data_IF_306684653971
#
_entry.id   IF_306684653971
#
_cell.length_a   1.000
_cell.length_b   1.000
_cell.length_c   1.000
_cell.angle_alpha   90.00
_cell.angle_beta   90.00
_cell.angle_gamma   90.00
#
_symmetry.space_group_name_H-M   'P 1'
#
loop_
_entity.id
_entity.type
_entity.pdbx_description
1 polymer ?
#
# COMPACT_ATOMS: atom_id res chain seq x y z
N UNK A 1 -41.34 25.34 43.03
CA UNK A 1 -40.34 26.62 42.92
C UNK A 1 -39.25 26.00 44.32
N UNK A 2 -38.14 26.69 43.47
CA UNK A 2 -36.96 27.56 44.12
C UNK A 2 -36.19 26.96 43.14
N UNK A 3 -35.57 28.18 42.25
CA UNK A 3 -34.82 28.54 41.37
C UNK A 3 -33.28 29.03 42.19
N UNK A 4 -32.35 28.83 41.31
CA UNK A 4 -31.09 29.98 41.86
C UNK A 4 -29.74 29.13 42.11
N UNK A 5 -28.53 29.82 42.21
CA UNK A 5 -28.00 30.23 41.09
C UNK A 5 -26.38 29.84 40.77
N UNK A 6 -25.85 30.54 40.03
CA UNK A 6 -24.05 30.99 39.87
C UNK A 6 -23.05 30.08 39.49
N UNK A 7 -21.67 29.83 38.85
CA UNK A 7 -21.63 31.51 38.78
C UNK A 7 -20.03 30.90 37.55
N UNK A 8 -18.97 32.39 37.46
CA UNK A 8 -18.22 31.99 36.27
C UNK A 8 -16.80 31.60 36.88
N UNK A 9 -15.93 31.20 35.43
CA UNK A 9 -14.33 31.22 35.55
C UNK A 9 -13.97 31.72 34.03
N UNK A 10 -12.50 32.50 34.26
CA UNK A 10 -12.13 33.26 32.94
C UNK A 10 -10.73 32.83 32.21
N UNK A 11 -10.89 32.92 30.97
CA UNK A 11 -9.95 32.64 30.67
C UNK A 11 -9.48 34.20 29.91
N UNK A 12 -8.43 34.68 30.42
CA UNK A 12 -7.76 35.83 30.15
C UNK A 12 -6.49 35.70 29.96
N UNK A 13 -5.67 35.88 28.86
CA UNK A 13 -4.35 36.78 28.26
C UNK A 13 -3.28 35.82 28.65
N UNK A 14 -2.83 36.27 27.42
CA UNK A 14 -1.12 36.74 26.86
C UNK A 14 -0.48 36.69 25.64
N UNK A 15 -0.62 37.84 24.78
CA UNK A 15 0.64 38.24 24.37
C UNK A 15 1.34 37.48 23.76
N UNK A 16 1.81 38.03 22.18
CA UNK A 16 1.66 39.37 21.99
C UNK A 16 2.35 39.34 20.38
N UNK A 17 2.84 40.17 19.55
CA UNK A 17 3.66 40.20 17.76
C UNK A 17 4.77 40.78 18.15
N UNK A 18 5.62 39.72 17.51
CA UNK A 18 7.06 40.39 17.44
C UNK A 18 7.30 40.50 15.66
N UNK A 19 7.66 41.86 15.17
CA UNK A 19 8.25 42.63 14.09
C UNK A 19 9.51 42.26 14.17
N UNK A 20 9.71 41.99 12.99
CA UNK A 20 11.36 43.02 12.67
C UNK A 20 12.60 42.16 12.26
N UNK A 21 13.33 42.90 11.16
CA UNK A 21 14.15 42.40 10.41
C UNK A 21 15.53 42.59 10.99
N UNK A 22 16.75 41.37 10.63
CA UNK A 22 17.75 41.42 10.56
C UNK A 22 18.83 41.49 9.22
N UNK A 23 18.49 42.35 8.34
CA UNK A 23 19.80 43.22 7.53
C UNK A 23 21.13 42.66 8.77
N UNK A 24 21.95 41.95 8.28
CA UNK A 24 22.93 41.87 8.60
C UNK A 24 24.07 41.82 7.43
N UNK A 25 23.97 42.82 6.78
CA UNK A 25 25.13 43.02 5.63
C UNK A 25 26.29 43.55 7.12
N UNK A 26 27.54 42.76 6.34
CA UNK A 26 29.24 42.38 6.93
C UNK A 26 29.98 42.14 5.45
N UNK A 27 29.82 43.05 4.87
CA UNK A 27 30.92 43.73 4.11
C UNK A 27 32.22 43.75 4.88
N UNK A 28 33.06 42.61 4.92
CA UNK A 28 34.39 42.56 5.23
C UNK A 28 35.36 42.63 4.21
N UNK A 29 35.28 43.31 3.72
CA UNK A 29 36.72 43.75 2.17
C UNK A 29 37.96 43.95 3.14
N UNK A 30 38.47 43.18 3.50
CA UNK A 30 40.39 43.30 3.84
C UNK A 30 41.11 42.18 2.82
N UNK A 31 41.49 42.00 2.00
CA UNK A 31 43.20 43.12 1.21
C UNK A 31 43.67 42.10 2.19
N UNK A 32 44.38 41.31 1.25
CA UNK A 32 45.64 41.22 1.01
C UNK A 32 46.26 40.09 0.14
N UNK A 33 47.11 40.24 -1.11
CA UNK A 33 48.30 39.86 -1.45
C UNK A 33 48.39 38.57 -2.52
N UNK A 34 48.75 39.06 -3.93
CA UNK A 34 49.38 38.27 -4.76
C UNK A 34 50.42 37.88 -4.09
N UNK A 35 50.28 36.77 -4.43
CA UNK A 35 51.74 35.56 -4.41
C UNK A 35 51.53 34.23 -5.67
N UNK A 36 51.72 34.68 -6.92
CA UNK A 36 52.37 33.73 -7.44
C UNK A 36 54.45 33.61 -6.75
N UNK A 37 55.12 32.61 -6.77
CA UNK A 37 55.35 31.74 -7.98
C UNK A 37 55.95 30.40 -7.12
N UNK A 38 56.67 29.91 -8.14
CA UNK A 38 56.56 29.09 -8.92
C UNK A 38 56.48 27.57 -9.73
N UNK A 39 56.52 27.93 -10.74
CA UNK A 39 57.00 26.51 -11.84
C UNK A 39 58.03 25.39 -10.97
N UNK A 40 57.44 24.31 -10.61
CA UNK A 40 58.69 23.53 -9.89
C UNK A 40 58.25 22.36 -9.17
N UNK A 41 57.30 21.37 -10.08
CA UNK A 41 57.46 20.05 -9.60
C UNK A 41 56.64 18.91 -10.51
N UNK A 42 57.49 18.49 -11.69
CA UNK A 42 57.15 17.22 -12.53
C UNK A 42 57.26 16.48 -11.86
N UNK A 43 56.13 16.05 -10.84
CA UNK A 43 55.85 14.72 -11.11
C UNK A 43 54.51 14.01 -11.49
N UNK A 44 55.17 13.40 -12.23
CA UNK A 44 54.12 12.16 -12.96
C UNK A 44 52.83 11.75 -11.74
N UNK A 45 51.97 12.10 -11.78
CA UNK A 45 50.81 11.18 -12.26
C UNK A 45 49.54 11.97 -12.71
N UNK A 46 49.69 12.66 -13.89
CA UNK A 46 48.88 13.08 -14.91
C UNK A 46 47.89 11.77 -15.40
N UNK A 47 48.09 10.73 -15.27
CA UNK A 47 47.78 9.30 -15.82
C UNK A 47 47.23 8.12 -15.52
N UNK A 48 47.17 7.58 -14.40
CA UNK A 48 45.95 7.23 -13.59
C UNK A 48 45.42 7.45 -12.51
N UNK A 49 44.55 8.05 -12.43
CA UNK A 49 43.32 7.73 -11.40
C UNK A 49 42.83 6.26 -11.00
N UNK A 50 43.55 5.11 -10.71
CA UNK A 50 44.30 3.94 -10.55
C UNK A 50 42.64 3.19 -10.89
N UNK A 51 42.34 2.36 -12.20
CA UNK A 51 40.85 2.17 -12.61
C UNK A 51 40.11 1.44 -11.62
N UNK A 52 41.11 0.87 -10.32
CA UNK A 52 40.20 0.41 -8.93
C UNK A 52 39.40 1.42 -8.57
N UNK A 53 40.13 2.77 -8.37
CA UNK A 53 38.85 3.58 -8.09
C UNK A 53 37.76 4.17 -8.44
N UNK A 54 37.68 4.06 -9.98
CA UNK A 54 37.16 4.32 -10.81
C UNK A 54 35.93 3.70 -10.35
N UNK A 55 36.07 1.90 -10.59
CA UNK A 55 35.36 0.74 -10.21
C UNK A 55 34.69 0.85 -8.93
N UNK A 56 35.62 1.11 -8.02
CA UNK A 56 34.97 1.67 -6.84
C UNK A 56 34.20 2.74 -6.27
N UNK A 57 33.89 3.70 -7.35
CA UNK A 57 33.20 5.23 -7.07
C UNK A 57 31.95 4.39 -7.56
N UNK A 58 32.18 3.61 -9.14
CA UNK A 58 30.98 3.43 -9.85
C UNK A 58 30.34 2.56 -8.87
N UNK A 59 30.40 1.37 -8.39
CA UNK A 59 30.08 0.66 -7.60
C UNK A 59 29.47 1.27 -6.19
N UNK A 60 29.91 2.09 -6.04
CA UNK A 60 29.30 2.50 -4.65
C UNK A 60 27.80 3.95 -5.28
N UNK A 61 28.31 4.54 -6.46
CA UNK A 61 27.03 5.12 -7.41
C UNK A 61 25.77 3.79 -7.66
N UNK A 62 26.13 2.85 -7.89
CA UNK A 62 25.19 2.27 -8.43
C UNK A 62 24.51 1.29 -6.93
N UNK A 63 25.34 0.87 -6.11
CA UNK A 63 24.86 0.73 -5.05
C UNK A 63 23.82 2.09 -3.69
N UNK A 64 24.12 3.00 -4.41
CA UNK A 64 23.68 4.06 -3.66
C UNK A 64 22.04 4.21 -4.69
N UNK A 65 21.77 3.97 -5.97
CA UNK A 65 21.04 3.85 -7.71
C UNK A 65 20.36 2.97 -6.56
N UNK A 66 20.65 1.52 -6.29
CA UNK A 66 19.55 0.21 -6.07
C UNK A 66 19.33 0.78 -4.62
N UNK A 67 20.03 1.16 -3.50
CA UNK A 67 19.42 1.45 -2.89
C UNK A 67 17.96 2.49 -2.57
N UNK A 68 18.30 3.62 -3.45
CA UNK A 68 17.38 4.53 -3.73
C UNK A 68 16.11 4.01 -4.23
N UNK A 69 16.10 3.15 -5.37
CA UNK A 69 14.93 2.55 -5.49
C UNK A 69 14.34 1.32 -4.89
N UNK A 70 15.26 0.83 -4.17
CA UNK A 70 14.44 -0.38 -3.11
C UNK A 70 13.66 0.55 -2.05
N UNK A 71 14.26 2.15 -1.52
CA UNK A 71 13.46 2.71 -0.85
C UNK A 71 12.28 3.12 -1.27
N UNK A 72 12.30 3.43 -2.42
CA UNK A 72 11.66 4.15 -3.66
C UNK A 72 9.99 2.90 -3.76
N UNK A 73 10.51 1.76 -4.24
CA UNK A 73 9.58 1.02 -4.18
C UNK A 73 8.70 0.76 -3.03
N UNK A 74 9.62 0.25 -1.65
CA UNK A 74 9.48 0.26 -0.36
C UNK A 74 8.25 1.68 0.39
N UNK A 75 8.18 2.66 -0.25
CA UNK A 75 7.55 3.71 -0.27
C UNK A 75 6.47 3.36 -1.13
N UNK A 76 6.42 3.08 -2.06
CA UNK A 76 5.51 2.79 -3.24
C UNK A 76 4.39 1.45 -3.00
N UNK A 77 5.20 0.33 -2.34
CA UNK A 77 4.46 -0.57 -1.65
C UNK A 77 3.59 -0.10 -0.68
N UNK A 78 4.27 0.58 0.19
CA UNK A 78 3.71 1.04 1.83
C UNK A 78 2.15 1.69 1.77
N UNK A 79 2.58 2.87 0.86
CA UNK A 79 1.33 3.75 -0.23
C UNK A 79 0.29 2.48 -0.61
N UNK A 80 0.61 2.02 -1.39
CA UNK A 80 -0.78 0.90 -1.64
C UNK A 80 -0.77 -0.06 -1.09
N UNK A 81 -0.35 -0.69 -0.33
CA UNK A 81 -0.38 -1.43 1.02
C UNK A 81 -1.03 -0.73 1.86
N UNK A 82 -1.40 0.37 2.01
CA UNK A 82 -1.91 1.17 2.98
C UNK A 82 -3.35 1.48 2.18
N UNK A 83 -3.85 1.86 1.36
CA UNK A 83 -4.87 1.93 0.37
C UNK A 83 -5.81 0.07 0.36
N UNK A 84 -4.74 -0.73 -0.34
CA UNK A 84 -5.38 -2.33 -0.28
C UNK A 84 -5.68 -2.40 1.06
N UNK A 85 -5.18 -1.98 2.48
CA UNK A 85 -5.17 -3.01 3.60
C UNK A 85 -6.29 -1.75 4.48
N UNK A 86 -6.59 -0.73 3.98
CA UNK A 86 -7.64 -0.29 4.46
C UNK A 86 -8.81 -0.52 3.64
N UNK A 87 -9.21 -0.73 2.37
CA UNK A 87 -10.12 -1.33 1.43
C UNK A 87 -10.38 -2.66 1.81
N UNK A 88 -9.17 -3.81 2.23
CA UNK A 88 -9.70 -4.94 2.32
C UNK A 88 -9.83 -5.38 3.91
N UNK A 89 -9.47 -4.29 4.86
CA UNK A 89 -10.53 -4.05 5.92
C UNK A 89 -11.62 -3.95 6.41
N UNK A 90 -11.87 -2.63 5.50
CA UNK A 90 -13.47 -2.20 5.39
C UNK A 90 -14.36 -3.06 4.91
N UNK A 91 -13.96 -4.01 3.30
CA UNK A 91 -14.53 -5.09 2.84
C UNK A 91 -14.64 -6.40 4.15
N UNK A 92 -13.76 -6.34 4.68
CA UNK A 92 -13.67 -7.44 5.67
C UNK A 92 -14.58 -7.03 6.82
N UNK A 93 -15.10 -6.05 7.34
CA UNK A 93 -15.56 -5.90 8.43
C UNK A 93 -17.41 -5.46 8.08
N UNK A 94 -17.40 -5.15 6.81
CA UNK A 94 -18.80 -5.35 6.10
C UNK A 94 -19.05 -6.60 5.67
N UNK A 95 -18.80 -7.88 5.79
CA UNK A 95 -18.26 -9.20 5.09
C UNK A 95 -19.28 -9.93 6.45
N UNK A 96 -18.66 -9.30 7.64
CA UNK A 96 -19.29 -9.72 8.91
C UNK A 96 -20.49 -9.22 9.20
N UNK A 97 -20.45 -7.79 9.27
CA UNK A 97 -21.38 -6.99 9.34
C UNK A 97 -22.62 -7.98 8.71
N UNK A 98 -22.26 -7.72 7.51
CA UNK A 98 -23.36 -8.37 6.41
C UNK A 98 -23.99 -9.60 6.62
N UNK A 99 -23.13 -10.32 7.07
CA UNK A 99 -23.46 -11.44 7.49
C UNK A 99 -23.93 -11.60 9.12
N UNK A 100 -24.06 -10.82 9.77
CA UNK A 100 -24.85 -10.55 11.36
C UNK A 100 -26.22 -9.84 10.86
N UNK A 101 -26.09 -8.89 9.68
CA UNK A 101 -27.34 -8.55 9.22
C UNK A 101 -28.09 -9.29 8.67
N UNK A 102 -27.65 -10.45 8.04
CA UNK A 102 -28.09 -11.64 6.65
C UNK A 102 -28.74 -12.58 8.01
N UNK A 103 -28.14 -13.31 8.85
CA UNK A 103 -28.70 -13.92 10.46
C UNK A 103 -30.14 -13.18 10.64
N UNK A 104 -29.74 -11.67 10.74
CA UNK A 104 -30.47 -11.13 11.63
C UNK A 104 -32.06 -10.51 10.89
N UNK A 105 -32.16 -10.23 9.53
CA UNK A 105 -33.35 -10.46 8.75
C UNK A 105 -33.94 -12.31 8.59
N UNK A 106 -33.10 -13.24 8.53
CA UNK A 106 -33.68 -14.79 8.49
C UNK A 106 -34.62 -14.41 10.28
N UNK A 107 -33.70 -14.09 11.05
CA UNK A 107 -34.71 -14.53 12.13
C UNK A 107 -36.17 -13.42 12.34
N UNK A 108 -35.73 -12.13 11.71
CA UNK A 108 -36.99 -11.50 11.43
C UNK A 108 -37.77 -11.69 10.76
N UNK A 109 -37.63 -12.65 9.59
CA UNK A 109 -39.12 -13.27 8.56
C UNK A 109 -38.99 -14.62 9.44
N UNK A 110 -38.68 -15.48 10.08
CA UNK A 110 -38.98 -16.23 11.08
C UNK A 110 -40.04 -15.63 11.97
N UNK A 111 -39.77 -14.44 12.49
CA UNK A 111 -40.75 -14.05 13.45
C UNK A 111 -42.14 -13.28 12.95
N UNK A 112 -41.64 -13.21 12.12
CA UNK A 112 -43.16 -12.25 11.00
C UNK A 112 -44.35 -13.27 10.86
N UNK A 113 -43.55 -14.28 10.39
CA UNK A 113 -44.35 -14.96 9.86
C UNK A 113 -45.02 -15.94 11.11
N UNK A 114 -44.24 -16.32 12.29
CA UNK A 114 -44.98 -17.18 13.39
C UNK A 114 -45.73 -16.24 14.11
N UNK A 115 -46.22 -14.87 13.78
CA UNK A 115 -47.39 -14.28 13.88
C UNK A 115 -48.68 -15.33 13.52
N UNK A 116 -49.26 -15.81 12.04
CA UNK A 116 -50.08 -16.83 12.44
C UNK A 116 -49.89 -17.96 12.55
N UNK A 117 -48.65 -18.30 12.48
CA UNK A 117 -47.85 -19.72 11.95
C UNK A 117 -47.08 -20.39 13.66
N UNK A 118 -46.96 -21.39 14.11
CA UNK A 118 -46.00 -22.06 14.79
C UNK A 118 -44.67 -21.60 14.63
N UNK A 119 -43.80 -21.33 15.05
CA UNK A 119 -42.38 -21.33 15.07
C UNK A 119 -42.02 -22.13 14.14
N UNK A 120 -41.90 -23.19 14.28
CA UNK A 120 -41.28 -24.24 13.54
C UNK A 120 -41.53 -24.51 12.03
N UNK A 121 -43.15 -24.23 11.64
CA UNK A 121 -43.17 -24.17 10.13
C UNK A 121 -43.01 -22.67 9.66
N UNK A 122 -43.22 -22.01 10.62
CA UNK A 122 -41.98 -20.37 9.58
C UNK A 122 -40.68 -20.89 9.98
N UNK A 123 -40.01 -20.98 10.46
CA UNK A 123 -38.38 -21.84 10.54
C UNK A 123 -38.76 -22.88 9.10
N UNK A 124 -39.39 -23.45 8.72
CA UNK A 124 -39.21 -24.56 7.56
C UNK A 124 -39.17 -23.89 6.38
N UNK A 125 -40.23 -22.92 6.60
CA UNK A 125 -40.70 -21.96 4.94
C UNK A 125 -39.39 -20.99 4.67
N UNK A 126 -38.83 -20.55 6.05
CA UNK A 126 -37.35 -19.92 5.42
C UNK A 126 -36.32 -20.49 4.80
N UNK A 127 -36.24 -21.26 6.02
CA UNK A 127 -34.87 -22.26 5.71
C UNK A 127 -35.50 -23.35 3.77
N UNK A 128 -36.66 -23.51 3.31
CA UNK A 128 -37.19 -23.81 1.88
C UNK A 128 -36.73 -22.72 1.10
N UNK A 129 -37.06 -21.98 1.36
CA UNK A 129 -36.95 -20.67 0.28
C UNK A 129 -35.11 -20.17 0.22
N UNK A 130 -34.68 -20.53 1.02
CA UNK A 130 -33.47 -20.00 1.05
C UNK A 130 -32.57 -21.02 0.65
N UNK A 131 -32.87 -22.69 0.97
CA UNK A 131 -32.53 -22.73 0.58
C UNK A 131 -32.40 -23.44 -1.09
N UNK A 132 -33.44 -23.35 -1.81
CA UNK A 132 -33.42 -23.02 -3.46
C UNK A 132 -33.01 -22.32 -3.54
N UNK A 133 -32.60 -20.49 -3.09
CA UNK A 133 -31.71 -19.68 -3.20
C UNK A 133 -30.34 -20.29 -3.75
N UNK A 134 -29.91 -21.23 -2.62
CA UNK A 134 -28.77 -21.26 -2.41
C UNK A 134 -28.13 -22.37 -3.81
N UNK A 135 -29.54 -23.10 -3.70
CA UNK A 135 -28.64 -24.45 -4.70
C UNK A 135 -28.89 -23.63 -6.18
N UNK A 136 -29.66 -23.17 -6.62
CA UNK A 136 -29.77 -21.96 -7.77
C UNK A 136 -28.78 -20.99 -7.68
N UNK A 137 -27.67 -20.79 -6.83
CA UNK A 137 -26.16 -19.35 -6.22
C UNK A 137 -25.40 -20.62 -6.45
N UNK A 138 -24.94 -22.09 -6.19
CA UNK A 138 -24.26 -23.03 -6.17
C UNK A 138 -24.05 -23.79 -7.35
N UNK A 139 -25.53 -23.89 -8.16
CA UNK A 139 -25.50 -24.51 -9.44
C UNK A 139 -25.51 -23.28 -10.58
N UNK A 140 -24.98 -22.26 -10.32
CA UNK A 140 -24.86 -21.24 -11.36
C UNK A 140 -23.39 -21.03 -11.28
N UNK A 141 -22.89 -20.60 -9.61
CA UNK A 141 -21.54 -20.97 -9.64
C UNK A 141 -20.84 -21.69 -10.01
N UNK A 142 -21.28 -23.30 -10.07
CA UNK A 142 -20.35 -24.44 -10.33
C UNK A 142 -20.42 -24.22 -12.21
N UNK A 143 -21.50 -24.14 -12.80
CA UNK A 143 -21.30 -23.37 -14.31
C UNK A 143 -20.35 -22.45 -14.28
N UNK A 144 -20.49 -21.44 -13.71
CA UNK A 144 -19.54 -20.17 -13.80
C UNK A 144 -18.23 -20.51 -14.07
N UNK A 145 -17.72 -21.62 -12.68
CA UNK A 145 -16.24 -22.28 -12.36
C UNK A 145 -16.11 -23.37 -13.71
N UNK A 146 -16.90 -24.15 -14.46
CA UNK A 146 -16.88 -24.84 -15.52
C UNK A 146 -16.65 -24.59 -16.89
N UNK A 147 -17.09 -23.12 -16.61
CA UNK A 147 -16.78 -22.17 -17.83
C UNK A 147 -15.67 -21.40 -18.30
N UNK A 148 -15.36 -21.07 -16.78
CA UNK A 148 -14.19 -19.98 -16.81
C UNK A 148 -12.79 -21.06 -17.30
N UNK A 149 -12.44 -20.35 -18.37
CA UNK A 149 -11.59 -21.25 -19.31
C UNK A 149 -10.52 -21.84 -17.76
N UNK A 150 -9.27 -22.93 -18.65
CA UNK A 150 -8.51 -23.37 -17.94
C UNK A 150 -8.00 -22.94 -16.71
N UNK A 151 -7.94 -23.67 -15.39
CA UNK A 151 -7.21 -22.48 -14.32
C UNK A 151 -5.45 -22.13 -14.54
N UNK A 152 -4.92 -22.46 -15.83
CA UNK A 152 -3.81 -22.29 -16.32
C UNK A 152 -4.24 -21.42 -18.12
N UNK A 153 -3.24 -20.65 -17.81
CA UNK A 153 -2.76 -20.16 -19.49
C UNK A 153 -2.42 -20.76 -20.45
N UNK A 154 -3.31 -21.45 -21.13
CA UNK A 154 -2.39 -22.98 -21.89
C UNK A 154 -0.92 -22.11 -23.19
N UNK A 155 -1.57 -21.28 -23.18
CA UNK A 155 -0.54 -20.15 -24.15
C UNK A 155 1.20 -20.34 -23.22
N UNK A 156 0.76 -19.71 -21.76
CA UNK A 156 1.99 -19.92 -20.88
C UNK A 156 2.52 -20.95 -21.09
N UNK A 157 1.53 -21.94 -20.30
CA UNK A 157 2.45 -23.60 -20.39
C UNK A 157 3.02 -23.79 -21.83
N UNK A 158 2.08 -23.76 -22.95
CA UNK A 158 3.26 -24.29 -24.28
C UNK A 158 4.41 -23.62 -24.58
N UNK A 159 4.41 -22.39 -24.08
CA UNK A 159 5.73 -21.16 -24.24
C UNK A 159 6.58 -21.79 -23.31
N UNK A 160 6.33 -22.04 -21.96
CA UNK A 160 7.18 -22.97 -21.33
C UNK A 160 7.71 -24.11 -21.41
N UNK A 161 7.00 -25.09 -22.22
CA UNK A 161 7.29 -26.02 -22.85
C UNK A 161 8.33 -26.37 -23.90
N UNK A 162 7.72 -25.10 -24.53
CA UNK A 162 8.28 -24.68 -25.62
C UNK A 162 10.21 -24.41 -25.50
N UNK A 163 10.27 -23.54 -24.42
CA UNK A 163 11.61 -23.16 -24.43
C UNK A 163 12.01 -23.90 -23.48
N UNK A 164 11.58 -25.07 -22.60
CA UNK A 164 12.46 -25.97 -21.65
C UNK A 164 13.00 -27.18 -23.36
N UNK A 165 12.13 -27.37 -24.38
CA UNK A 165 12.37 -28.04 -25.04
C UNK A 165 13.82 -27.50 -26.25
N UNK A 166 13.64 -26.58 -26.20
CA UNK A 166 14.74 -25.59 -27.11
C UNK A 166 15.97 -26.09 -26.18
N UNK A 167 16.05 -25.66 -25.00
CA UNK A 167 17.08 -25.78 -24.13
C UNK A 167 17.50 -27.11 -24.11
N UNK A 168 16.46 -28.57 -23.80
CA UNK A 168 16.82 -29.71 -23.57
C UNK A 168 17.66 -30.27 -25.32
N UNK A 169 17.33 -29.62 -26.13
CA UNK A 169 17.92 -29.69 -27.49
C UNK A 169 19.43 -29.53 -27.73
N UNK A 170 19.61 -27.94 -27.11
CA UNK A 170 20.42 -27.27 -27.38
C UNK A 170 21.54 -28.07 -25.93
N UNK A 171 21.64 -28.68 -25.13
CA UNK A 171 22.54 -29.46 -24.48
C UNK A 171 22.70 -31.23 -25.18
N UNK A 172 21.77 -30.93 -26.16
CA UNK A 172 22.54 -32.33 -26.85
C UNK A 172 23.08 -32.58 -27.63
N UNK A 173 23.40 -31.31 -28.32
CA UNK A 173 24.43 -31.27 -29.40
C UNK A 173 25.72 -30.65 -29.13
#
# INVERSE_FOLDING_TARGET
MRTVPTGPGPEGRRDGPRDGPHEQRREVIVVSTMQQPPAGSRGSHSGDEPVGELVQRASQQLTELVRGEMRLAQAEMKEKGKRYGKGGGLFGAAGVVGFLTLQALVATAIAALAVPLPVWAAALIVTAVLGVIAAAMALSGKKQVEQGAPPAPEKTIDSVKADVAEIKESAQR
#
